data_IF_442420434105
#
_entry.id   IF_442420434105
#
_cell.length_a   1.000
_cell.length_b   1.000
_cell.length_c   1.000
_cell.angle_alpha   90.00
_cell.angle_beta   90.00
_cell.angle_gamma   90.00
#
_symmetry.space_group_name_H-M   'P 1'
#
loop_
_entity.id
_entity.type
_entity.pdbx_description
1 polymer ?
#
# COMPACT_ATOMS: atom_id res chain seq x y z
N UNK A 1 -18.75 -6.73 -27.92
CA UNK A 1 -17.31 -6.55 -27.31
C UNK A 1 -17.43 -5.94 -25.76
N UNK A 2 -17.82 -6.82 -25.06
CA UNK A 2 -17.83 -6.29 -23.06
C UNK A 2 -17.13 -5.57 -22.43
N UNK A 3 -17.01 -4.20 -22.56
CA UNK A 3 -15.72 -3.31 -21.90
C UNK A 3 -15.65 -3.63 -20.79
N UNK A 4 -16.54 -4.29 -19.84
CA UNK A 4 -16.89 -4.73 -18.31
C UNK A 4 -15.89 -5.01 -17.54
N UNK A 5 -14.74 -6.32 -18.25
CA UNK A 5 -14.33 -7.15 -18.10
C UNK A 5 -12.75 -7.11 -17.34
N UNK A 6 -12.38 -5.32 -17.71
CA UNK A 6 -10.94 -5.14 -17.89
C UNK A 6 -10.72 -4.65 -16.72
N UNK A 7 -11.82 -3.80 -15.97
CA UNK A 7 -12.03 -2.57 -15.07
C UNK A 7 -11.33 -3.56 -13.72
N UNK A 8 -11.86 -4.97 -13.50
CA UNK A 8 -11.47 -5.75 -11.91
C UNK A 8 -10.23 -6.13 -11.89
N UNK A 9 -9.36 -5.99 -13.01
CA UNK A 9 -8.14 -6.46 -13.03
C UNK A 9 -7.48 -5.25 -13.01
N UNK A 10 -7.64 -3.83 -13.26
CA UNK A 10 -6.37 -3.00 -13.62
C UNK A 10 -6.84 -2.27 -11.79
N UNK A 11 -7.55 -2.84 -10.77
CA UNK A 11 -7.73 -2.25 -9.49
C UNK A 11 -6.13 -2.91 -8.95
N UNK A 12 -5.31 -4.13 -8.91
CA UNK A 12 -4.93 -4.75 -8.87
C UNK A 12 -3.51 -4.14 -8.50
N UNK A 13 -3.19 -2.86 -9.24
CA UNK A 13 -2.00 -2.15 -9.61
C UNK A 13 -1.95 -0.76 -8.84
N UNK A 14 -2.69 -0.47 -8.25
CA UNK A 14 -3.22 0.99 -8.07
C UNK A 14 -2.93 1.21 -6.14
N UNK A 15 -2.24 0.09 -5.64
CA UNK A 15 -1.93 0.28 -4.01
C UNK A 15 -0.14 0.17 -3.86
N UNK A 16 0.83 0.61 -4.92
CA UNK A 16 1.74 0.59 -4.75
C UNK A 16 2.25 2.20 -4.34
N UNK A 17 1.48 2.63 -3.40
CA UNK A 17 1.57 3.86 -3.05
C UNK A 17 3.57 3.88 -2.47
N UNK A 18 4.30 4.53 -3.15
CA UNK A 18 5.65 5.37 -2.60
C UNK A 18 5.42 5.22 -0.84
N UNK A 19 6.89 4.27 -0.84
CA UNK A 19 8.04 5.06 0.12
C UNK A 19 9.30 4.77 0.04
N UNK A 20 9.85 5.96 -0.74
CA UNK A 20 10.81 5.79 -1.13
C UNK A 20 11.87 6.59 0.23
N UNK A 21 12.86 5.58 0.49
CA UNK A 21 14.04 5.82 1.37
C UNK A 21 14.88 5.63 0.98
N UNK A 22 15.83 6.46 0.01
CA UNK A 22 17.51 6.15 -0.38
C UNK A 22 18.17 6.37 0.73
N UNK A 23 19.00 5.63 0.80
CA UNK A 23 19.91 5.22 2.34
C UNK A 23 21.11 5.50 1.08
N UNK A 24 21.65 6.19 0.89
CA UNK A 24 22.87 6.23 0.48
C UNK A 24 23.96 6.62 1.57
N UNK A 25 25.29 5.75 1.72
CA UNK A 25 26.81 6.22 2.80
C UNK A 25 27.37 7.36 1.78
N UNK A 26 28.03 8.05 2.28
CA UNK A 26 28.42 9.40 2.43
C UNK A 26 29.67 9.37 1.61
N UNK A 27 30.28 10.88 1.51
CA UNK A 27 31.26 11.00 1.23
C UNK A 27 31.45 12.63 1.45
N UNK A 28 32.24 13.26 1.85
CA UNK A 28 32.34 14.41 2.40
C UNK A 28 32.32 15.80 0.84
N UNK A 29 31.50 17.02 1.20
CA UNK A 29 32.44 18.09 1.35
C UNK A 29 31.51 18.97 1.68
N UNK A 30 32.11 20.28 2.12
CA UNK A 30 31.72 21.61 2.44
C UNK A 30 30.83 22.32 1.40
N UNK A 31 29.57 23.11 1.78
CA UNK A 31 29.67 24.46 1.62
C UNK A 31 28.32 24.71 2.51
N UNK A 32 27.99 26.09 2.44
CA UNK A 32 27.09 26.64 3.12
C UNK A 32 25.68 26.89 1.95
N UNK A 33 24.40 26.59 2.70
CA UNK A 33 23.51 27.91 2.40
C UNK A 33 22.25 27.49 3.16
N UNK A 34 22.07 28.34 4.39
CA UNK A 34 20.63 28.29 5.11
C UNK A 34 19.48 28.72 4.08
N UNK A 35 18.68 27.97 3.85
CA UNK A 35 17.28 28.64 3.19
C UNK A 35 16.02 28.14 3.40
N UNK A 36 15.79 28.55 5.01
CA UNK A 36 14.98 28.27 5.54
C UNK A 36 13.31 28.85 4.91
N UNK A 37 12.73 27.45 4.43
CA UNK A 37 11.45 27.84 3.88
C UNK A 37 9.86 27.41 4.29
N UNK A 38 9.40 27.99 5.57
CA UNK A 38 8.55 27.52 6.41
C UNK A 38 7.34 26.87 5.34
N UNK A 39 6.49 25.70 5.65
CA UNK A 39 5.13 25.42 5.58
C UNK A 39 4.51 24.86 6.28
N UNK A 40 3.55 25.78 7.32
CA UNK A 40 2.34 25.97 7.96
C UNK A 40 1.68 24.32 8.25
N UNK A 41 1.86 24.27 9.52
CA UNK A 41 0.52 23.30 9.99
C UNK A 41 -0.74 24.55 10.21
N UNK A 42 -1.73 23.85 9.67
CA UNK A 42 -3.09 24.00 10.40
C UNK A 42 -3.36 23.26 11.12
N UNK A 43 -3.80 23.53 12.39
CA UNK A 43 -4.13 22.91 13.95
C UNK A 43 -4.75 23.71 14.66
N UNK A 44 -5.53 24.79 14.37
CA UNK A 44 -6.83 25.09 16.07
C UNK A 44 -6.12 25.05 17.41
N UNK A 45 -5.37 25.85 17.78
CA UNK A 45 -5.29 26.16 19.04
C UNK A 45 -4.94 27.29 19.17
N UNK A 46 -5.57 28.27 20.01
CA UNK A 46 -5.63 30.19 20.39
C UNK A 46 -4.35 30.34 20.30
N UNK A 47 -3.85 31.47 19.49
CA UNK A 47 -2.51 31.89 19.21
C UNK A 47 -2.59 32.96 20.12
N UNK A 48 -1.95 32.79 20.80
CA UNK A 48 -2.01 33.77 21.76
C UNK A 48 -0.99 35.29 21.42
N UNK A 49 -1.31 36.05 21.07
CA UNK A 49 -0.48 37.67 20.72
C UNK A 49 0.84 37.59 21.11
N UNK A 50 1.62 37.78 21.13
CA UNK A 50 2.97 38.25 21.49
C UNK A 50 2.74 39.41 22.41
N UNK A 51 3.61 39.28 23.87
CA UNK A 51 3.74 40.84 24.80
C UNK A 51 3.59 42.02 23.92
N UNK A 52 2.85 42.75 23.82
CA UNK A 52 3.38 44.37 23.45
C UNK A 52 4.78 44.54 24.07
N UNK A 53 5.52 45.30 23.51
CA UNK A 53 6.87 45.68 24.11
C UNK A 53 6.39 47.13 25.12
N UNK A 54 6.78 46.83 26.16
CA UNK A 54 6.34 48.05 27.20
C UNK A 54 6.83 49.50 26.26
N UNK A 55 6.16 50.14 27.11
CA UNK A 55 6.27 51.56 26.17
C UNK A 55 7.24 52.56 27.40
N UNK A 56 8.15 52.67 26.95
CA UNK A 56 9.24 54.27 27.57
C UNK A 56 9.13 54.59 28.93
N UNK A 57 7.41 54.84 28.51
CA UNK A 57 7.08 55.85 30.30
C UNK A 57 6.73 54.47 31.42
N UNK A 58 6.61 53.31 31.01
CA UNK A 58 6.79 52.00 31.93
C UNK A 58 8.13 52.04 32.40
N UNK A 59 9.03 51.67 31.39
CA UNK A 59 10.45 51.20 31.65
C UNK A 59 10.73 52.64 32.96
N UNK A 60 10.64 53.66 32.37
CA UNK A 60 10.69 55.07 33.31
C UNK A 60 10.16 54.98 34.75
N UNK A 61 9.18 54.64 34.65
CA UNK A 61 8.12 54.56 36.15
C UNK A 61 8.65 53.28 37.17
N UNK A 62 9.23 52.20 36.42
CA UNK A 62 10.11 50.87 37.13
C UNK A 62 11.46 51.19 37.38
N UNK A 63 12.01 52.20 36.57
CA UNK A 63 13.30 52.50 37.15
C UNK A 63 13.69 53.84 37.85
N UNK A 64 12.16 54.34 38.49
CA UNK A 64 11.85 55.36 39.50
C UNK A 64 11.50 54.66 40.90
N UNK A 65 10.83 53.61 40.59
CA UNK A 65 10.20 52.61 42.09
C UNK A 65 11.68 51.98 42.87
N UNK A 66 12.36 51.40 41.37
CA UNK A 66 13.89 50.73 41.84
C UNK A 66 14.75 51.33 42.45
N UNK A 67 14.80 53.09 42.32
CA UNK A 67 15.69 54.44 42.78
C UNK A 67 15.16 54.88 44.00
N UNK A 68 14.12 54.52 44.39
CA UNK A 68 13.77 55.23 45.66
C UNK A 68 13.30 54.65 46.92
N UNK A 69 13.44 53.29 46.02
CA UNK A 69 12.81 51.72 47.15
C UNK A 69 13.77 50.98 47.87
N UNK A 70 15.16 51.41 48.19
CA UNK A 70 15.50 50.85 48.93
C UNK A 70 17.16 51.71 49.38
N UNK A 71 16.98 52.46 51.10
CA UNK A 71 18.25 52.73 51.80
C UNK A 71 17.77 51.23 52.76
N UNK A 72 18.84 50.35 52.48
CA UNK A 72 18.91 49.50 53.27
C UNK A 72 19.61 49.76 54.44
N UNK A 73 19.47 49.53 55.90
CA UNK A 73 20.22 49.90 56.67
C UNK A 73 21.71 48.94 56.60
N UNK A 74 22.36 49.49 56.60
CA UNK A 74 24.14 48.90 57.35
C UNK A 74 23.30 48.52 58.68
N UNK A 75 22.79 47.37 58.63
CA UNK A 75 23.17 46.50 60.10
C UNK A 75 23.70 45.70 60.17
N UNK A 76 24.80 45.47 61.21
CA UNK A 76 25.13 44.03 61.69
C UNK A 76 26.50 43.26 60.44
N UNK A 77 27.36 43.55 60.11
CA UNK A 77 28.48 42.71 60.09
C UNK A 77 29.13 42.33 61.38
N UNK A 78 28.73 41.23 61.53
CA UNK A 78 28.64 40.22 63.09
C UNK A 78 28.55 39.37 63.31
N UNK A 79 27.98 38.28 62.96
CA UNK A 79 27.99 36.94 62.88
C UNK A 79 28.47 36.01 62.11
N UNK A 80 29.82 35.54 62.56
CA UNK A 80 30.25 34.18 62.81
C UNK A 80 29.88 33.66 61.22
N UNK A 81 31.56 33.81 60.95
CA UNK A 81 31.81 32.80 59.35
C UNK A 81 31.87 31.47 59.91
N UNK A 82 31.68 31.06 61.10
CA UNK A 82 31.13 29.42 61.25
C UNK A 82 29.65 29.45 61.07
N UNK A 83 28.34 29.99 60.68
CA UNK A 83 27.39 29.46 60.88
C UNK A 83 27.31 29.89 59.25
N UNK A 84 27.36 30.51 58.32
CA UNK A 84 27.55 30.29 56.90
C UNK A 84 28.47 29.26 56.67
N UNK A 85 29.74 28.68 57.09
CA UNK A 85 30.10 27.29 56.91
C UNK A 85 29.12 26.41 57.20
N UNK A 86 28.47 26.46 58.09
CA UNK A 86 27.47 25.57 58.29
C UNK A 86 26.15 24.73 57.91
N UNK A 87 25.45 26.58 57.68
CA UNK A 87 24.73 26.44 56.88
C UNK A 87 25.47 25.78 55.63
N UNK A 88 26.40 26.04 54.84
CA UNK A 88 27.22 25.90 53.14
C UNK A 88 26.82 24.10 54.01
N UNK A 89 27.21 23.60 54.98
CA UNK A 89 27.68 22.52 54.88
C UNK A 89 26.36 21.45 54.92
N UNK A 90 25.00 22.20 55.39
CA UNK A 90 23.21 21.81 55.48
C UNK A 90 23.41 21.48 53.65
N UNK A 91 23.28 23.38 53.11
CA UNK A 91 23.10 22.84 51.88
C UNK A 91 23.61 22.44 50.60
N UNK A 92 24.95 21.88 50.82
CA UNK A 92 25.71 20.91 50.23
C UNK A 92 24.92 20.04 49.72
N UNK A 93 24.77 18.97 51.27
CA UNK A 93 24.28 17.99 51.91
C UNK A 93 23.00 17.52 51.17
N UNK A 94 22.11 19.03 51.26
CA UNK A 94 20.71 18.60 50.46
C UNK A 94 21.23 19.06 49.08
N UNK A 95 21.53 19.43 48.47
CA UNK A 95 21.73 19.06 47.28
C UNK A 95 22.61 18.30 46.41
N UNK A 96 23.15 17.11 47.33
CA UNK A 96 23.06 16.47 46.67
C UNK A 96 22.54 15.24 46.48
N UNK A 97 22.08 14.98 48.12
CA UNK A 97 20.01 13.89 48.13
C UNK A 97 19.43 14.80 47.05
N UNK A 98 19.25 16.00 46.65
CA UNK A 98 18.32 16.19 45.58
C UNK A 98 19.08 15.88 44.12
N UNK A 99 20.19 15.97 43.99
CA UNK A 99 21.17 15.57 42.45
C UNK A 99 20.53 14.17 42.75
N UNK A 100 20.81 12.94 43.90
CA UNK A 100 20.48 11.75 43.64
C UNK A 100 19.22 11.30 43.31
N UNK A 101 18.56 11.83 43.93
CA UNK A 101 16.80 11.78 43.49
C UNK A 101 16.53 11.99 42.25
N UNK A 102 16.80 13.82 41.88
CA UNK A 102 16.59 13.47 40.52
C UNK A 102 17.52 12.70 39.29
N UNK A 103 18.70 12.08 39.53
CA UNK A 103 19.48 11.21 39.03
C UNK A 103 18.53 9.31 39.05
N UNK A 104 17.50 9.19 40.25
CA UNK A 104 17.11 8.00 40.48
C UNK A 104 15.94 8.27 39.52
N UNK A 105 15.05 9.60 39.42
CA UNK A 105 14.10 9.98 38.22
C UNK A 105 14.37 9.96 37.07
N UNK A 106 15.43 10.28 37.17
CA UNK A 106 15.67 10.33 35.11
C UNK A 106 16.07 8.99 34.84
N UNK A 107 16.71 8.37 35.66
CA UNK A 107 17.01 6.61 35.05
C UNK A 107 15.15 6.27 35.19
N UNK A 108 14.33 6.09 36.09
CA UNK A 108 13.54 5.36 36.14
C UNK A 108 12.34 6.10 34.76
N UNK A 109 12.42 7.28 34.17
CA UNK A 109 11.85 7.74 33.35
C UNK A 109 12.09 7.37 32.11
N UNK A 110 13.40 7.15 32.12
CA UNK A 110 14.15 6.75 30.84
C UNK A 110 14.00 4.86 30.97
N UNK A 111 14.04 4.62 31.56
CA UNK A 111 13.67 2.97 32.19
C UNK A 111 12.13 2.73 31.40
N UNK A 112 11.43 3.59 31.92
CA UNK A 112 9.65 3.29 31.59
C UNK A 112 9.43 3.90 30.14
N UNK A 113 10.41 4.83 29.82
CA UNK A 113 9.74 5.50 28.40
C UNK A 113 10.37 4.21 27.64
N UNK A 114 11.49 3.53 27.80
CA UNK A 114 12.24 2.68 26.90
C UNK A 114 11.18 1.23 26.62
N UNK A 115 11.09 0.84 28.03
CA UNK A 115 10.19 0.08 28.26
C UNK A 115 8.95 -0.05 27.17
N UNK A 116 7.96 1.25 27.55
CA UNK A 116 6.68 1.55 26.14
C UNK A 116 7.26 1.60 25.37
N UNK A 117 8.28 2.29 24.75
CA UNK A 117 8.88 2.00 23.18
C UNK A 117 8.93 0.33 22.84
N UNK A 118 9.78 -0.34 23.92
CA UNK A 118 9.23 -1.79 23.13
C UNK A 118 8.12 -2.31 22.94
N UNK A 119 7.15 -1.89 24.28
CA UNK A 119 5.94 -2.88 23.99
C UNK A 119 5.37 -2.31 22.70
N UNK A 120 5.46 -0.94 22.53
CA UNK A 120 4.61 -0.17 21.37
C UNK A 120 5.09 -0.99 19.99
N UNK A 121 6.76 -1.31 20.19
CA UNK A 121 6.86 -1.67 18.73
C UNK A 121 6.53 -3.33 18.85
N UNK A 122 6.02 -4.04 19.59
CA UNK A 122 5.92 -5.43 19.64
C UNK A 122 4.56 -5.33 19.12
N UNK A 123 3.58 -4.55 19.96
CA UNK A 123 2.43 -4.45 19.33
C UNK A 123 1.98 -4.28 17.72
N UNK A 124 2.98 -3.19 17.34
CA UNK A 124 3.07 -2.80 15.55
C UNK A 124 3.18 -3.99 15.01
N UNK A 125 4.20 -4.90 15.07
CA UNK A 125 4.80 -6.20 14.50
C UNK A 125 3.73 -7.07 14.56
N UNK A 126 3.38 -7.22 15.87
CA UNK A 126 1.42 -8.27 16.05
C UNK A 126 0.95 -7.87 14.97
N UNK A 127 0.59 -6.49 14.79
CA UNK A 127 -0.85 -5.82 14.21
C UNK A 127 -0.18 -5.99 12.44
N UNK A 128 0.84 -5.50 12.33
CA UNK A 128 1.53 -5.67 10.95
C UNK A 128 1.51 -7.45 10.40
N UNK A 129 2.11 -8.01 11.12
CA UNK A 129 1.78 -10.12 11.21
C UNK A 129 0.49 -10.13 11.25
N UNK A 130 -0.94 -9.91 11.34
CA UNK A 130 -2.34 -10.23 11.46
C UNK A 130 -2.19 -9.31 10.18
N UNK A 131 -2.25 -8.33 9.75
CA UNK A 131 -2.89 -7.58 8.20
C UNK A 131 -2.41 -8.61 7.19
N UNK A 132 -0.61 -8.69 7.45
CA UNK A 132 -0.20 -9.38 6.39
C UNK A 132 -0.94 -10.82 5.89
N UNK A 133 -0.93 -11.65 6.83
CA UNK A 133 -2.40 -12.91 7.50
C UNK A 133 -3.48 -12.79 6.41
N UNK A 134 -3.96 -12.00 6.45
CA UNK A 134 -5.63 -11.19 5.95
C UNK A 134 -4.93 -11.06 4.50
N UNK A 135 -4.47 -10.52 4.20
CA UNK A 135 -3.90 -9.68 3.08
C UNK A 135 -4.16 -11.14 1.97
N UNK A 136 -3.17 -12.11 2.79
CA UNK A 136 -2.65 -12.79 1.88
C UNK A 136 -3.59 -14.33 2.06
N UNK A 137 -4.54 -14.21 2.61
CA UNK A 137 -5.53 -15.09 2.57
C UNK A 137 -6.60 -14.65 1.37
N UNK A 138 -6.74 -13.25 1.37
CA UNK A 138 -7.34 -12.87 0.19
C UNK A 138 -6.88 -12.84 -0.46
N UNK A 139 -5.32 -12.81 -1.32
CA UNK A 139 -4.54 -13.07 -2.34
C UNK A 139 -5.10 -14.95 -2.51
N UNK A 140 -5.10 -15.53 -1.87
CA UNK A 140 -4.83 -16.82 -2.02
C UNK A 140 -6.79 -17.64 -2.91
N UNK A 141 -7.05 -16.86 -2.18
CA UNK A 141 -8.94 -17.08 -2.41
C UNK A 141 -9.31 -16.17 -3.99
N UNK A 142 -8.07 -15.12 -3.98
CA UNK A 142 -8.44 -14.66 -5.47
C UNK A 142 -7.77 -15.49 -6.24
N UNK A 143 -6.80 -16.22 -6.40
CA UNK A 143 -6.06 -17.10 -7.30
C UNK A 143 -6.51 -18.33 -7.77
N UNK A 144 -7.53 -18.41 -6.50
CA UNK A 144 -8.24 -19.90 -6.75
C UNK A 144 -9.57 -19.73 -7.33
N UNK A 145 -10.23 -18.37 -7.44
CA UNK A 145 -11.29 -17.94 -8.13
C UNK A 145 -10.93 -17.44 -9.54
N UNK A 146 -9.62 -17.16 -9.60
CA UNK A 146 -9.73 -16.81 -11.05
C UNK A 146 -9.20 -18.04 -12.12
N UNK A 147 -8.15 -19.10 -11.09
CA UNK A 147 -8.26 -20.60 -11.87
C UNK A 147 -9.74 -21.08 -11.86
N UNK A 148 -10.64 -21.22 -11.52
CA UNK A 148 -12.37 -21.69 -11.50
C UNK A 148 -13.13 -20.94 -12.29
N UNK A 149 -12.58 -19.69 -13.11
CA UNK A 149 -13.21 -19.13 -13.92
C UNK A 149 -12.48 -19.42 -14.89
N UNK A 150 -11.46 -19.65 -15.03
CA UNK A 150 -10.52 -19.93 -16.47
C UNK A 150 -11.13 -21.50 -16.82
N UNK A 151 -11.27 -22.10 -15.41
CA UNK A 151 -11.17 -23.60 -15.92
C UNK A 151 -13.01 -23.54 -16.51
N UNK A 152 -13.32 -22.92 -15.89
CA UNK A 152 -15.21 -23.09 -16.45
C UNK A 152 -15.01 -22.17 -18.15
N UNK A 153 -14.54 -21.38 -18.37
CA UNK A 153 -14.37 -21.47 -19.78
C UNK A 153 -13.95 -22.12 -20.73
N UNK A 154 -12.75 -23.05 -19.94
CA UNK A 154 -12.14 -23.76 -20.97
C UNK A 154 -13.26 -24.92 -21.27
N UNK A 155 -13.96 -25.25 -20.15
CA UNK A 155 -14.80 -26.90 -20.18
C UNK A 155 -15.98 -25.96 -21.35
N UNK A 156 -16.67 -24.81 -21.07
CA UNK A 156 -17.74 -24.13 -21.80
C UNK A 156 -16.91 -24.12 -23.57
N UNK A 157 -15.67 -23.83 -23.70
CA UNK A 157 -14.99 -24.22 -25.47
C UNK A 157 -15.29 -25.41 -25.44
N UNK A 158 -14.71 -26.38 -24.61
CA UNK A 158 -14.51 -27.94 -24.92
C UNK A 158 -16.03 -28.10 -25.20
N UNK A 159 -17.35 -27.51 -24.59
CA UNK A 159 -18.20 -28.36 -25.06
C UNK A 159 -18.97 -27.93 -26.60
N UNK A 160 -18.49 -26.54 -26.77
CA UNK A 160 -19.02 -25.74 -28.20
C UNK A 160 -18.22 -26.34 -29.37
N UNK A 161 -16.64 -26.93 -28.80
CA UNK A 161 -16.13 -27.78 -30.03
C UNK A 161 -16.33 -28.96 -30.30
N UNK A 162 -17.10 -29.65 -29.43
CA UNK A 162 -18.09 -31.20 -29.25
C UNK A 162 -18.90 -30.59 -30.44
N UNK A 163 -19.49 -29.50 -29.92
CA UNK A 163 -20.78 -29.18 -31.29
C UNK A 163 -20.70 -28.87 -32.68
N UNK A 164 -19.49 -28.52 -32.43
CA UNK A 164 -19.20 -27.73 -34.20
C UNK A 164 -18.09 -29.31 -34.64
N UNK A 165 -17.72 -29.74 -34.17
CA UNK A 165 -17.40 -31.45 -34.98
C UNK A 165 -18.20 -32.10 -35.19
N UNK A 166 -19.77 -32.56 -34.57
CA UNK A 166 -20.90 -32.57 -35.06
C UNK A 166 -21.30 -31.88 -36.33
N UNK A 167 -21.32 -30.67 -36.55
CA UNK A 167 -21.48 -30.08 -37.46
C UNK A 167 -20.14 -30.00 -38.73
N UNK A 168 -19.22 -31.13 -38.77
CA UNK A 168 -18.15 -31.06 -39.40
C UNK A 168 -17.51 -30.11 -39.54
N UNK A 169 -17.08 -28.99 -38.21
CA UNK A 169 -16.39 -28.18 -38.57
C UNK A 169 -14.68 -28.99 -38.24
N UNK A 170 -13.61 -28.65 -38.35
CA UNK A 170 -12.48 -28.67 -37.96
C UNK A 170 -11.81 -28.11 -37.15
N UNK A 171 -11.94 -28.96 -35.97
CA UNK A 171 -11.17 -28.35 -34.10
C UNK A 171 -9.82 -28.55 -33.68
N UNK A 172 -9.03 -29.37 -34.82
CA UNK A 172 -7.77 -30.17 -33.57
C UNK A 172 -7.62 -29.18 -33.47
N UNK A 173 -6.62 -28.25 -34.41
CA UNK A 173 -6.06 -26.69 -33.40
C UNK A 173 -6.39 -26.25 -32.36
N UNK A 174 -7.75 -26.19 -31.93
CA UNK A 174 -8.19 -25.82 -31.35
C UNK A 174 -8.64 -26.36 -29.59
N UNK A 175 -8.40 -27.69 -30.02
CA UNK A 175 -8.82 -28.31 -29.29
C UNK A 175 -6.87 -28.23 -28.34
N UNK A 176 -5.94 -28.30 -29.21
CA UNK A 176 -4.46 -28.56 -28.87
C UNK A 176 -4.46 -27.00 -27.80
N UNK A 177 -5.01 -26.09 -28.38
CA UNK A 177 -4.97 -25.34 -27.32
C UNK A 177 -5.36 -25.31 -26.12
N UNK A 178 -6.85 -25.60 -25.67
CA UNK A 178 -7.25 -26.34 -24.84
C UNK A 178 -6.37 -27.10 -23.81
N UNK A 179 -5.78 -28.09 -24.56
CA UNK A 179 -4.66 -28.92 -23.76
C UNK A 179 -3.45 -28.22 -23.39
N UNK A 180 -3.17 -27.00 -23.78
CA UNK A 180 -2.35 -26.48 -23.29
C UNK A 180 -2.79 -25.06 -22.40
N UNK A 181 -3.86 -24.57 -22.57
CA UNK A 181 -4.98 -23.97 -20.94
C UNK A 181 -4.79 -24.62 -19.92
N UNK A 182 -5.21 -25.92 -20.39
CA UNK A 182 -5.01 -26.81 -18.78
C UNK A 182 -4.09 -27.53 -17.84
N UNK A 183 -2.81 -27.76 -19.46
CA UNK A 183 -1.94 -27.95 -18.68
C UNK A 183 -1.24 -26.60 -17.50
N UNK A 184 -1.13 -25.29 -18.15
CA UNK A 184 -1.29 -24.14 -17.31
C UNK A 184 -2.32 -24.01 -16.47
N UNK A 185 -3.19 -24.26 -16.39
CA UNK A 185 -3.99 -23.96 -15.07
C UNK A 185 -3.87 -25.43 -13.75
N UNK A 186 -3.00 -26.37 -13.96
CA UNK A 186 -2.54 -27.44 -13.83
C UNK A 186 -1.09 -26.89 -12.56
N UNK A 187 -0.43 -26.53 -13.72
CA UNK A 187 0.58 -25.65 -13.53
C UNK A 187 0.37 -24.96 -12.26
N UNK A 188 -0.44 -23.66 -12.24
CA UNK A 188 -0.94 -22.43 -11.66
C UNK A 188 -1.70 -23.03 -10.36
N UNK A 189 -2.41 -23.68 -10.31
CA UNK A 189 -3.31 -24.80 -9.00
C UNK A 189 -1.69 -25.23 -8.16
N UNK A 190 -0.34 -25.82 -8.76
CA UNK A 190 0.56 -26.04 -7.95
C UNK A 190 1.60 -24.94 -7.38
N UNK A 191 1.70 -23.64 -8.20
CA UNK A 191 2.29 -22.87 -7.65
C UNK A 191 1.63 -22.26 -6.65
N UNK A 192 0.35 -22.55 -6.94
CA UNK A 192 -0.79 -21.73 -5.43
C UNK A 192 -0.72 -22.69 -4.07
N UNK A 193 -0.43 -23.61 -4.23
CA UNK A 193 -0.22 -24.21 -3.34
C UNK A 193 1.10 -24.61 -2.52
N UNK A 194 2.06 -24.23 -3.42
CA UNK A 194 3.71 -23.56 -2.87
C UNK A 194 3.62 -22.16 -2.30
N UNK A 195 2.50 -21.29 -3.04
CA UNK A 195 2.50 -20.06 -2.27
C UNK A 195 1.65 -20.48 -0.95
N UNK A 196 0.50 -21.19 -0.45
CA UNK A 196 0.41 -21.24 1.05
C UNK A 196 1.11 -21.95 1.92
N UNK A 197 2.50 -22.80 1.57
CA UNK A 197 3.35 -23.27 2.09
C UNK A 197 4.62 -22.21 2.16
N UNK A 198 4.42 -21.28 1.45
CA UNK A 198 5.89 -20.29 1.35
C UNK A 198 5.31 -18.97 2.41
N UNK A 199 4.41 -18.93 2.36
CA UNK A 199 3.70 -18.38 3.43
C UNK A 199 3.52 -18.89 4.66
N UNK A 200 3.11 -19.80 4.74
CA UNK A 200 3.19 -20.24 6.23
C UNK A 200 4.68 -20.15 6.95
N UNK A 201 5.61 -20.80 5.85
CA UNK A 201 7.55 -20.31 6.19
C UNK A 201 7.65 -18.98 7.07
N UNK A 202 6.83 -18.14 5.76
CA UNK A 202 7.25 -16.62 6.06
C UNK A 202 6.73 -15.82 7.24
N UNK A 203 5.67 -17.04 7.43
CA UNK A 203 4.98 -16.41 8.91
C UNK A 203 5.68 -17.00 10.87
N UNK A 204 6.46 -18.15 10.36
CA UNK A 204 6.63 -19.09 10.98
C UNK A 204 8.62 -18.80 11.81
N UNK A 205 9.05 -18.23 10.26
CA UNK A 205 10.16 -17.37 10.29
C UNK A 205 10.28 -15.90 10.83
N UNK A 206 9.33 -14.93 10.61
CA UNK A 206 8.95 -13.74 11.03
C UNK A 206 8.36 -13.63 12.90
N UNK A 207 7.94 -14.85 12.98
CA UNK A 207 7.63 -15.13 14.53
C UNK A 207 8.55 -15.74 15.46
N UNK A 208 9.54 -16.55 15.08
CA UNK A 208 10.95 -16.58 15.30
C UNK A 208 11.36 -15.57 15.87
N UNK A 209 11.66 -14.67 14.68
CA UNK A 209 12.32 -13.49 14.57
C UNK A 209 11.95 -12.45 15.63
N UNK A 210 10.58 -12.22 15.29
CA UNK A 210 10.12 -11.35 16.28
C UNK A 210 10.41 -11.51 17.96
N UNK A 211 10.56 -12.59 18.04
CA UNK A 211 11.00 -13.69 19.71
C UNK A 211 12.28 -13.44 19.70
N UNK A 212 12.86 -13.25 19.07
CA UNK A 212 14.26 -13.41 18.98
C UNK A 212 15.22 -12.46 18.92
N UNK A 213 14.73 -11.49 17.94
CA UNK A 213 15.48 -9.87 17.70
C UNK A 213 15.31 -8.97 18.41
N UNK A 214 16.34 -8.56 19.09
CA UNK A 214 16.31 -6.75 19.57
C UNK A 214 16.55 -5.73 18.44
N UNK A 215 16.46 -6.59 17.42
CA UNK A 215 16.85 -5.59 16.24
C UNK A 215 15.66 -5.63 15.37
N UNK A 216 15.06 -4.04 14.72
CA UNK A 216 14.02 -3.64 14.32
C UNK A 216 13.96 -4.21 12.04
N UNK A 217 13.65 -4.90 11.98
CA UNK A 217 12.65 -4.25 10.81
C UNK A 217 13.06 -4.74 9.42
N UNK A 218 13.85 -5.99 9.16
CA UNK A 218 14.13 -6.65 7.93
C UNK A 218 13.34 -7.81 7.71
N UNK A 219 13.50 -8.40 8.50
CA UNK A 219 12.94 -9.84 8.23
C UNK A 219 11.62 -10.55 7.65
N UNK A 220 10.65 -9.45 8.37
CA UNK A 220 9.41 -9.87 7.44
C UNK A 220 9.21 -9.40 6.33
N UNK A 221 9.78 -7.98 5.91
CA UNK A 221 9.55 -7.59 4.36
C UNK A 221 10.17 -8.83 3.76
N UNK A 222 11.22 -9.05 3.96
CA UNK A 222 11.84 -10.44 2.61
C UNK A 222 11.36 -11.07 2.69
N UNK A 223 11.03 -12.00 3.44
CA UNK A 223 9.90 -13.02 3.27
C UNK A 223 8.76 -12.52 2.80
N UNK A 224 8.37 -11.69 2.83
CA UNK A 224 7.27 -11.21 2.19
C UNK A 224 7.25 -10.87 0.14
N UNK A 225 8.31 -10.53 0.38
CA UNK A 225 8.83 -9.73 -0.95
C UNK A 225 8.88 -11.53 -2.03
N UNK A 226 9.42 -12.38 -1.20
CA UNK A 226 9.26 -14.20 -2.25
C UNK A 226 7.81 -14.20 -2.04
N UNK A 227 7.08 -14.40 -1.18
CA UNK A 227 5.83 -14.38 -1.79
C UNK A 227 5.21 -13.62 -2.71
N UNK A 228 5.46 -11.99 -2.91
CA UNK A 228 5.28 -10.93 -3.97
C UNK A 228 5.44 -11.79 -5.22
N UNK A 229 7.01 -12.36 -5.03
CA UNK A 229 7.27 -13.03 -6.41
C UNK A 229 6.70 -13.88 -7.18
N UNK A 230 6.14 -14.93 -6.20
CA UNK A 230 5.49 -15.95 -6.40
C UNK A 230 4.17 -15.74 -6.88
N UNK A 231 3.35 -14.87 -5.76
CA UNK A 231 1.78 -14.53 -6.39
C UNK A 231 2.33 -13.81 -7.65
N UNK A 232 3.13 -12.96 -8.21
CA UNK A 232 3.21 -12.74 -10.07
C UNK A 232 3.82 -13.47 -10.82
N UNK A 233 4.30 -14.61 -10.59
CA UNK A 233 4.63 -15.86 -11.30
C UNK A 233 3.20 -16.26 -11.84
N UNK A 234 2.42 -17.16 -10.58
CA UNK A 234 0.90 -17.86 -10.43
C UNK A 234 0.23 -16.59 -11.54
N UNK A 235 0.09 -15.34 -10.86
CA UNK A 235 -0.74 -14.23 -11.97
C UNK A 235 -1.04 -14.41 -13.46
N UNK A 236 0.83 -14.41 -14.13
CA UNK A 236 1.11 -14.55 -15.26
C UNK A 236 0.93 -15.97 -15.91
N UNK A 237 0.88 -17.78 -14.93
CA UNK A 237 0.86 -18.35 -15.69
C UNK A 237 -0.89 -18.61 -15.84
N UNK A 238 -1.86 -18.40 -15.07
CA UNK A 238 -3.66 -17.84 -15.40
C UNK A 238 -3.71 -17.25 -16.37
N UNK A 239 -2.88 -16.00 -16.70
CA UNK A 239 -2.84 -15.23 -17.85
C UNK A 239 -2.69 -15.88 -19.48
N UNK A 240 -1.20 -16.43 -18.84
CA UNK A 240 -1.41 -18.03 -20.30
C UNK A 240 -2.29 -18.61 -20.41
N UNK A 241 -2.43 -19.02 -19.58
CA UNK A 241 -4.23 -19.98 -19.60
C UNK A 241 -4.81 -19.10 -20.17
N UNK A 242 -5.68 -18.51 -19.84
CA UNK A 242 -6.72 -17.59 -20.59
C UNK A 242 -6.16 -17.12 -22.12
N UNK A 243 -5.00 -16.69 -22.06
CA UNK A 243 -4.52 -16.75 -23.39
C UNK A 243 -4.75 -17.63 -24.37
N UNK A 244 -4.59 -19.33 -24.24
CA UNK A 244 -4.79 -20.15 -24.75
C UNK A 244 -6.19 -20.25 -25.15
N UNK A 245 -6.89 -20.26 -24.24
CA UNK A 245 -8.38 -20.53 -24.53
C UNK A 245 -8.78 -19.43 -25.31
N UNK A 246 -8.61 -18.09 -25.57
CA UNK A 246 -8.75 -17.20 -26.00
C UNK A 246 -8.14 -17.26 -27.41
N UNK A 247 -7.19 -18.49 -27.67
CA UNK A 247 -6.69 -18.68 -29.19
C UNK A 247 -7.61 -19.91 -29.62
N UNK A 248 -8.03 -20.76 -28.66
CA UNK A 248 -8.69 -21.85 -28.80
C UNK A 248 -10.22 -21.47 -29.23
N UNK A 249 -10.34 -20.22 -28.87
CA UNK A 249 -11.87 -19.32 -29.41
C UNK A 249 -11.48 -18.91 -30.78
N UNK A 250 -10.56 -17.75 -31.33
CA UNK A 250 -10.45 -17.44 -32.00
C UNK A 250 -10.04 -18.00 -33.36
N UNK A 251 -9.72 -19.34 -33.70
CA UNK A 251 -9.32 -20.48 -34.07
C UNK A 251 -10.41 -21.25 -34.65
N UNK A 252 -11.43 -21.87 -34.34
CA UNK A 252 -13.17 -21.76 -34.73
C UNK A 252 -14.17 -20.58 -34.87
N UNK A 253 -13.46 -19.90 -34.52
CA UNK A 253 -14.63 -18.65 -35.02
C UNK A 253 -15.34 -18.63 -36.98
N UNK A 254 -16.14 -19.16 -36.81
CA UNK A 254 -16.49 -19.55 -38.50
C UNK A 254 -16.87 -17.47 -38.53
N UNK A 255 -16.21 -16.70 -39.05
CA UNK A 255 -16.34 -15.91 -39.65
C UNK A 255 -15.59 -14.34 -40.01
N UNK A 256 -14.01 -15.00 -39.29
CA UNK A 256 -13.18 -14.05 -40.01
C UNK A 256 -12.01 -14.78 -40.80
N UNK A 257 -12.07 -16.10 -41.04
CA UNK A 257 -11.06 -17.00 -42.13
C UNK A 257 -12.20 -17.96 -43.12
N UNK A 258 -13.52 -17.10 -43.42
CA UNK A 258 -14.16 -18.07 -44.73
C UNK A 258 -14.19 -16.89 -45.59
N UNK A 259 -13.76 -17.16 -46.79
CA UNK A 259 -13.58 -16.03 -47.82
C UNK A 259 -14.97 -15.77 -48.02
N UNK A 260 -15.61 -14.61 -47.71
CA UNK A 260 -16.82 -14.05 -48.15
C UNK A 260 -16.74 -14.11 -49.30
N UNK A 261 -17.64 -15.03 -49.36
CA UNK A 261 -18.58 -15.55 -50.89
C UNK A 261 -19.36 -14.06 -50.81
N UNK A 262 -19.09 -12.98 -52.03
CA UNK A 262 -19.39 -11.77 -52.37
C UNK A 262 -21.06 -12.60 -52.49
N UNK A 263 -21.86 -12.16 -51.44
CA UNK A 263 -23.57 -12.31 -52.18
C UNK A 263 -23.91 -11.25 -53.09
N UNK A 264 -23.81 -11.54 -54.20
CA UNK A 264 -24.28 -10.72 -55.92
C UNK A 264 -25.52 -11.15 -55.54
N UNK A 265 -26.11 -9.66 -54.69
CA UNK A 265 -27.69 -9.17 -54.77
C UNK A 265 -28.39 -9.32 -56.66
N UNK A 266 -28.75 -10.38 -56.76
CA UNK A 266 -29.53 -10.07 -58.10
C UNK A 266 -30.35 -8.38 -58.39
N UNK A 267 -29.72 -8.15 -59.35
CA UNK A 267 -30.67 -6.98 -59.56
C UNK A 267 -32.51 -7.18 -60.14
N UNK A 268 -33.06 -6.62 -59.51
CA UNK A 268 -34.56 -6.92 -59.34
C UNK A 268 -34.72 -5.87 -60.79
N UNK A 269 -35.21 -6.57 -61.72
CA UNK A 269 -35.85 -5.96 -62.79
C UNK A 269 -37.29 -5.69 -62.99
N UNK A 270 -38.18 -4.60 -62.65
CA UNK A 270 -38.76 -4.76 -62.71
C UNK A 270 -39.90 -4.48 -64.40
N UNK A 271 -40.79 -5.32 -64.30
CA UNK A 271 -41.38 -5.53 -66.18
C UNK A 271 -42.51 -3.95 -65.63
N UNK A 272 -42.39 -2.81 -66.79
CA UNK A 272 -43.24 -2.53 -66.85
C UNK A 272 -44.35 -2.52 -67.61
N UNK A 273 -45.75 -2.63 -67.22
CA UNK A 273 -46.66 -3.32 -68.20
C UNK A 273 -47.70 -1.77 -68.06
N UNK A 274 -47.74 -1.84 -69.62
CA UNK A 274 -48.16 -0.88 -70.22
C UNK A 274 -50.03 -1.63 -70.26
N UNK A 275 -51.04 -0.59 -69.43
CA UNK A 275 -51.92 -1.05 -69.44
C UNK A 275 -53.03 -0.49 -71.04
N UNK A 276 -53.85 -1.11 -71.97
CA UNK A 276 -54.23 -0.86 -73.27
C UNK A 276 -56.41 -1.17 -72.58
N UNK A 277 -56.57 -0.28 -72.09
CA UNK A 277 -58.03 0.20 -72.46
C UNK A 277 -59.14 -0.23 -73.21
N UNK A 278 -60.28 -1.28 -73.57
CA UNK A 278 -61.16 -1.12 -74.85
C UNK A 278 -61.89 -0.85 -73.89
N UNK A 279 -62.83 0.28 -74.55
CA UNK A 279 -64.22 0.58 -74.35
C UNK A 279 -65.62 -0.12 -74.85
N UNK A 280 -66.09 -1.16 -74.34
CA UNK A 280 -67.44 -1.37 -74.71
C UNK A 280 -69.04 -0.78 -74.61
N UNK A 281 -69.37 -0.75 -75.79
CA UNK A 281 -70.47 -0.14 -76.60
C UNK A 281 -71.37 -0.92 -76.39
N UNK A 282 -72.83 -0.31 -75.97
CA UNK A 282 -73.85 -2.01 -76.54
C UNK A 282 -75.55 -0.38 -76.68
N UNK A 283 -75.64 -0.96 -77.75
CA UNK A 283 -77.02 -0.36 -78.04
C UNK A 283 -78.19 -0.65 -77.86
#
# INVERSE_FOLDING_TARGET
>A
MNKNLSIALLALLAFTGVTASAQTDGTTSADATVTTTNTSVTGTGTVGLPPKPLTREQIEERARILRTGTVVPKQTQGTTFGEKARLGATTTEAMKANREEMERRAKEMRASTTALRANIKDEQLKKRLEIARKQTELINKRLEAAIERVQKLSDRVAERLTKLEAEGSTTTVSRGHLAEAKTKLDEARTKVAGIKVAIENAFATATVAATASTTPGTAPKNAMKDVQALVKDVTKTIQEAHKHVALAISTVKPGLNKPRTATTTPATTTPSTTGTTTATTTQ
#
